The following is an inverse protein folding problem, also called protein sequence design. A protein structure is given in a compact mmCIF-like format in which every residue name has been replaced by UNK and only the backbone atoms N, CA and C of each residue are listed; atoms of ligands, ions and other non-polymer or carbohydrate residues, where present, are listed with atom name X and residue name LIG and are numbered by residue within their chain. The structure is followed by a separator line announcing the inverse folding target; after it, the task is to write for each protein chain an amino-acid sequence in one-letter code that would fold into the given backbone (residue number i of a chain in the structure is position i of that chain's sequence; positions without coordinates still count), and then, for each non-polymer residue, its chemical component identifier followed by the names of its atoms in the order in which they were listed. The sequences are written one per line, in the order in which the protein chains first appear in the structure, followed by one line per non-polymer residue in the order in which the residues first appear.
data_IF_617856787332
#
_entry.id   IF_617856787332
#
_cell.length_a   1.000
_cell.length_b   1.000
_cell.length_c   1.000
_cell.angle_alpha   90.00
_cell.angle_beta   90.00
_cell.angle_gamma   90.00
#
_symmetry.space_group_name_H-M   'P 1'
#
loop_
_entity.id
_entity.type
_entity.pdbx_description
1 polymer ?
#
# COMPACT_ATOMS: atom_id res chain seq x y z
N UNK A 1 -2.54 -14.17 -3.39
CA UNK A 1 -1.60 -14.90 -3.63
C UNK A 1 -1.67 -16.25 -2.34
N UNK A 2 -1.57 -15.62 -0.98
CA UNK A 2 -1.58 -16.49 0.46
C UNK A 2 -2.95 -16.41 1.02
N UNK A 3 -3.43 -15.63 1.04
CA UNK A 3 -5.19 -15.64 1.19
C UNK A 3 -5.64 -16.92 1.10
N UNK A 4 -5.71 -17.36 2.14
CA UNK A 4 -6.81 -18.90 2.44
C UNK A 4 -5.98 -20.52 2.01
N UNK A 5 -5.10 -20.21 1.87
CA UNK A 5 -4.14 -21.38 1.77
C UNK A 5 -2.85 -21.51 2.65
N UNK A 6 -3.61 -20.41 3.93
CA UNK A 6 -1.94 -21.43 5.04
C UNK A 6 -2.93 -20.82 6.71
N UNK A 7 -3.09 -21.55 7.02
CA UNK A 7 -4.02 -21.80 8.20
C UNK A 7 -3.32 -20.67 9.41
N UNK A 8 -4.50 -19.94 9.79
CA UNK A 8 -3.89 -19.18 10.85
C UNK A 8 -3.19 -18.10 10.44
N UNK A 9 -3.11 -17.66 9.51
CA UNK A 9 -2.80 -16.70 8.62
C UNK A 9 -4.07 -15.37 8.08
N UNK A 10 -3.98 -14.61 8.82
CA UNK A 10 -5.31 -13.75 8.04
C UNK A 10 -4.25 -12.34 7.18
N UNK A 11 -4.89 -12.14 6.27
CA UNK A 11 -4.63 -11.21 4.95
C UNK A 11 -5.70 -10.60 5.10
N UNK A 12 -5.45 -8.99 6.12
CA UNK A 12 -6.30 -8.11 5.25
C UNK A 12 -6.04 -6.94 4.59
N UNK A 13 -6.83 -6.75 3.50
CA UNK A 13 -6.29 -5.96 2.41
C UNK A 13 -6.89 -4.52 3.16
N UNK A 14 -5.91 -3.66 2.93
CA UNK A 14 -5.77 -2.07 3.15
C UNK A 14 -7.57 -1.39 2.66
N UNK A 15 -7.64 -0.18 2.73
CA UNK A 15 -8.75 0.50 2.12
C UNK A 15 -9.47 0.43 0.96
N UNK A 16 -8.41 -0.48 0.25
CA UNK A 16 -9.33 -1.09 -1.52
C UNK A 16 -8.71 0.15 -2.29
N UNK A 17 -7.88 0.94 -1.89
CA UNK A 17 -6.76 2.18 -2.52
C UNK A 17 -5.76 1.45 -3.51
N UNK A 18 -5.51 1.78 -5.12
CA UNK A 18 -4.53 1.15 -5.29
C UNK A 18 -3.75 1.28 -4.41
N UNK A 19 -2.10 0.23 -5.00
CA UNK A 19 -0.89 0.16 -3.95
C UNK A 19 -1.25 0.73 -2.23
N UNK A 20 -2.51 -0.02 -1.92
CA UNK A 20 -2.64 -0.35 -0.42
C UNK A 20 -2.01 -1.25 0.61
N UNK A 21 -1.16 -1.29 1.31
CA UNK A 21 -0.81 -2.30 2.04
C UNK A 21 -1.49 -3.17 2.61
N UNK A 22 -0.95 -4.34 2.50
CA UNK A 22 -1.75 -5.80 3.05
C UNK A 22 -1.62 -5.84 4.62
N UNK A 23 -2.11 -5.86 5.55
CA UNK A 23 -1.72 -6.08 6.95
C UNK A 23 -1.97 -7.88 7.24
N UNK A 24 -0.80 -8.38 7.59
CA UNK A 24 -0.50 -9.50 7.90
C UNK A 24 -0.95 -9.73 9.82
N UNK A 25 -1.39 -11.20 9.92
CA UNK A 25 -1.83 -11.21 11.19
C UNK A 25 -1.58 -12.80 10.93
N UNK A 26 -0.88 -13.15 12.45
CA UNK A 26 -0.57 -14.41 13.30
C UNK A 26 -1.65 -14.88 14.19
N UNK A 27 -2.38 -16.00 14.20
CA UNK A 27 -3.52 -16.48 15.39
C UNK A 27 -3.99 -14.93 15.56
N UNK A 28 -4.47 -14.15 15.21
CA UNK A 28 -5.06 -12.69 15.52
C UNK A 28 -4.02 -11.66 16.18
N UNK A 29 -4.81 -10.72 17.15
CA UNK A 29 -4.28 -9.26 17.35
C UNK A 29 -3.50 -10.09 19.33
N UNK A 30 -2.05 -9.85 19.19
CA UNK A 30 -1.43 -10.37 20.01
C UNK A 30 -1.72 -9.90 21.66
N UNK A 31 -1.65 -8.21 21.34
CA UNK A 31 -1.48 -7.38 22.34
C UNK A 31 -2.72 -6.16 22.31
N UNK A 32 -3.42 -5.69 22.98
CA UNK A 32 -4.49 -4.86 23.53
C UNK A 32 -3.85 -3.14 22.77
N UNK A 33 -2.72 -2.73 23.00
CA UNK A 33 -1.32 -1.25 23.23
C UNK A 33 -1.20 -1.33 21.57
N UNK A 34 -1.26 -2.46 20.77
CA UNK A 34 -0.59 -2.45 19.18
C UNK A 34 -0.59 -3.53 18.67
N UNK A 35 -0.95 -3.65 16.91
CA UNK A 35 -0.70 -5.02 16.48
C UNK A 35 0.47 -5.28 16.21
N UNK A 36 1.52 -6.00 17.32
CA UNK A 36 2.33 -6.69 16.53
C UNK A 36 2.53 -7.39 15.04
N UNK A 37 2.96 -6.63 14.33
CA UNK A 37 3.16 -7.37 12.97
C UNK A 37 4.10 -8.70 12.87
N UNK A 38 3.78 -9.75 12.36
CA UNK A 38 4.58 -10.82 12.41
C UNK A 38 6.18 -10.56 11.77
N UNK A 39 7.05 -11.36 11.91
CA UNK A 39 8.67 -10.41 11.68
C UNK A 39 8.53 -11.56 9.83
N UNK A 40 8.37 -10.57 8.75
CA UNK A 40 8.60 -11.31 7.42
C UNK A 40 10.36 -11.38 7.28
N UNK A 41 11.06 -12.98 7.09
CA UNK A 41 12.47 -13.01 6.18
C UNK A 41 12.38 -13.87 5.21
N UNK A 42 13.46 -12.87 4.19
CA UNK A 42 13.11 -13.31 2.73
C UNK A 42 14.77 -13.17 2.63
N UNK A 43 14.91 -14.18 2.16
CA UNK A 43 16.06 -15.16 2.23
C UNK A 43 16.80 -15.75 3.25
N UNK A 44 16.50 -15.84 3.97
CA UNK A 44 17.00 -15.67 6.09
C UNK A 44 17.31 -14.22 6.17
N UNK A 45 16.97 -13.16 5.47
CA UNK A 45 17.31 -11.60 6.06
C UNK A 45 15.83 -11.02 6.58
N UNK A 46 16.04 -11.08 7.48
CA UNK A 46 15.31 -10.43 8.28
C UNK A 46 14.48 -9.30 7.55
N UNK A 47 13.26 -8.66 7.38
CA UNK A 47 13.48 -7.42 6.93
C UNK A 47 12.59 -6.41 8.14
N UNK A 48 12.88 -5.12 7.68
CA UNK A 48 12.29 -4.12 8.78
C UNK A 48 10.71 -3.94 9.00
N UNK A 49 10.41 -3.60 9.88
CA UNK A 49 9.28 -3.85 10.23
C UNK A 49 8.02 -2.66 9.46
N UNK A 50 8.47 -1.72 8.79
CA UNK A 50 7.69 -1.32 7.50
C UNK A 50 8.09 -1.87 6.61
N UNK A 51 8.02 -3.06 6.13
CA UNK A 51 7.92 -3.78 4.88
C UNK A 51 7.07 -4.38 4.39
N UNK A 52 6.52 -4.27 3.23
CA UNK A 52 5.47 -4.63 2.87
C UNK A 52 5.46 -5.82 1.72
N UNK A 53 4.93 -6.90 2.09
CA UNK A 53 4.90 -8.07 1.32
C UNK A 53 4.56 -7.74 -0.15
N UNK A 54 3.95 -6.81 -0.78
CA UNK A 54 3.58 -6.67 -2.02
C UNK A 54 4.81 -5.61 -2.56
N UNK A 55 5.71 -5.50 -1.81
CA UNK A 55 6.92 -4.99 -3.01
C UNK A 55 7.52 -6.16 -3.52
N UNK A 56 7.19 -7.43 -2.98
CA UNK A 56 7.87 -8.88 -3.77
C UNK A 56 6.69 -9.33 -5.06
N UNK A 57 7.77 -9.60 -5.95
CA UNK A 57 6.85 -9.94 -7.01
C UNK A 57 6.15 -11.69 -6.50
N UNK A 58 5.03 -11.77 -6.65
CA UNK A 58 4.70 -13.42 -6.09
C UNK A 58 5.07 -14.18 -7.17
N UNK A 59 5.54 -14.27 -8.41
CA UNK A 59 6.43 -15.31 -9.40
C UNK A 59 7.32 -15.41 -8.87
N UNK A 60 8.02 -14.51 -8.21
CA UNK A 60 9.39 -15.13 -7.65
C UNK A 60 9.79 -15.85 -6.69
N UNK A 61 8.31 -16.05 -5.84
CA UNK A 61 8.17 -16.68 -4.81
C UNK A 61 8.35 -18.09 -4.91
N UNK A 62 9.31 -19.21 -4.46
CA UNK A 62 9.33 -20.25 -4.26
C UNK A 62 8.44 -21.34 -3.19
N UNK A 63 8.68 -20.57 -1.84
CA UNK A 63 8.01 -21.20 -0.91
C UNK A 63 7.54 -20.24 0.54
N UNK A 64 6.58 -20.10 1.01
CA UNK A 64 6.47 -19.64 2.25
C UNK A 64 6.26 -20.41 3.12
N UNK A 65 7.05 -20.44 4.27
CA UNK A 65 6.89 -21.24 5.80
C UNK A 65 6.69 -20.09 6.66
N UNK A 66 5.97 -20.75 7.38
CA UNK A 66 5.67 -19.75 8.67
C UNK A 66 5.82 -20.44 10.34
N UNK A 67 6.11 -20.11 10.94
CA UNK A 67 6.58 -20.80 12.05
C UNK A 67 5.78 -19.45 13.46
N UNK A 68 5.02 -20.60 13.37
CA UNK A 68 3.95 -19.87 14.91
C UNK A 68 4.44 -20.69 15.95
N UNK A 69 5.19 -21.52 16.43
CA UNK A 69 6.07 -21.89 17.59
C UNK A 69 6.91 -20.82 18.34
N UNK A 70 6.85 -20.53 19.77
CA UNK A 70 7.87 -19.65 20.39
C UNK A 70 9.53 -20.55 19.97
N UNK A 71 9.28 -21.68 20.15
CA UNK A 71 10.48 -22.45 19.66
C UNK A 71 11.44 -22.21 18.21
N UNK A 72 10.41 -22.15 17.61
CA UNK A 72 11.09 -21.89 16.22
C UNK A 72 10.94 -20.42 15.54
N UNK A 73 10.82 -19.68 16.51
CA UNK A 73 10.82 -18.18 16.17
C UNK A 73 11.86 -17.59 16.81
N UNK A 74 12.05 -18.62 17.91
CA UNK A 74 13.64 -18.05 19.14
C UNK A 74 14.80 -17.52 18.33
N UNK A 75 15.27 -17.99 17.13
CA UNK A 75 16.41 -17.61 16.64
C UNK A 75 16.27 -16.16 16.15
N UNK A 76 15.39 -15.62 16.20
CA UNK A 76 14.55 -14.25 15.75
C UNK A 76 14.29 -13.18 16.92
N UNK A 77 14.58 -14.17 18.29
CA UNK A 77 14.44 -13.16 19.23
C UNK A 77 12.89 -12.32 19.50
N UNK A 78 13.06 -11.09 19.88
CA UNK A 78 11.79 -10.48 20.45
C UNK A 78 11.28 -10.12 19.43
N UNK A 79 11.71 -9.60 18.14
CA UNK A 79 11.45 -9.69 16.79
C UNK A 79 10.07 -10.83 16.25
N UNK A 80 10.42 -12.24 16.73
CA UNK A 80 9.64 -13.30 16.50
C UNK A 80 8.33 -13.52 16.96
N UNK A 81 8.00 -12.45 18.24
CA UNK A 81 7.07 -13.06 19.02
C UNK A 81 6.26 -13.10 18.41
N UNK A 82 5.87 -12.44 17.91
CA UNK A 82 3.71 -12.20 16.69
C UNK A 82 4.36 -13.44 15.73
N UNK A 83 5.38 -14.56 15.72
CA UNK A 83 5.59 -15.34 14.77
C UNK A 83 6.16 -14.84 13.17
N UNK A 84 7.07 -15.76 12.53
CA UNK A 84 7.52 -15.57 11.54
C UNK A 84 7.04 -15.92 10.07
N UNK A 85 7.06 -14.93 9.12
CA UNK A 85 6.94 -15.81 7.72
C UNK A 85 8.19 -15.50 6.99
N UNK A 86 8.43 -17.01 6.82
CA UNK A 86 9.77 -17.12 5.81
C UNK A 86 9.25 -17.37 4.72
N UNK A 87 10.00 -16.18 3.64
CA UNK A 87 9.77 -16.31 2.21
C UNK A 87 11.25 -17.02 1.97
N UNK A 88 10.99 -17.66 0.89
CA UNK A 88 12.31 -18.00 -0.43
C UNK A 88 11.88 -17.83 -1.66
N UNK A 89 12.64 -16.87 -2.02
CA UNK A 89 12.91 -16.34 -3.45
C UNK A 89 13.47 -17.41 -4.38
N UNK A 90 12.91 -17.49 -5.71
CA UNK A 90 13.29 -18.58 -6.67
C UNK A 90 15.07 -18.42 -6.95
N UNK A 91 15.76 -19.11 -6.95
CA UNK A 91 17.33 -19.19 -7.37
C UNK A 91 17.14 -19.54 -8.82
N UNK A 92 18.75 -19.55 -9.41
CA UNK A 92 19.20 -19.54 -10.47
C UNK A 92 19.07 -22.01 -10.52
N UNK A 93 18.92 -22.48 -11.80
CA UNK A 93 18.60 -23.96 -11.53
C UNK A 93 20.03 -23.82 -12.52
N UNK A 94 20.52 -25.16 -12.03
CA UNK A 94 21.77 -25.80 -11.96
C UNK A 94 21.64 -27.02 -13.09
N UNK A 95 22.14 -27.04 -14.25
CA UNK A 95 22.31 -28.34 -15.26
C UNK A 95 21.00 -28.17 -15.78
N UNK A 96 20.55 -26.93 -16.32
CA UNK A 96 19.32 -26.55 -16.57
C UNK A 96 19.24 -25.90 -18.19
N UNK A 97 18.69 -26.15 -19.55
CA UNK A 97 18.59 -25.17 -20.14
C UNK A 97 18.05 -23.94 -19.67
N UNK A 98 18.39 -22.60 -20.60
CA UNK A 98 17.35 -21.12 -19.93
C UNK A 98 15.65 -21.77 -20.20
N UNK A 99 15.18 -21.51 -19.21
CA UNK A 99 13.37 -21.28 -19.01
C UNK A 99 13.27 -20.03 -19.09
N UNK A 100 12.56 -19.67 -19.93
CA UNK A 100 11.88 -18.35 -19.84
C UNK A 100 10.43 -18.46 -19.48
N UNK A 101 9.95 -17.77 -19.10
CA UNK A 101 8.54 -17.76 -18.51
C UNK A 101 7.94 -16.15 -18.59
N UNK A 102 6.87 -15.91 -19.35
CA UNK A 102 5.95 -14.64 -19.11
C UNK A 102 4.54 -14.97 -18.90
N UNK A 103 3.96 -14.10 -18.12
CA UNK A 103 2.81 -14.17 -17.77
C UNK A 103 2.11 -12.81 -17.40
N UNK A 104 1.40 -12.68 -17.53
CA UNK A 104 0.07 -11.05 -17.93
C UNK A 104 -1.25 -11.74 -17.15
N UNK A 105 -2.03 -10.49 -16.54
CA UNK A 105 -2.95 -11.08 -15.46
C UNK A 105 -3.49 -9.27 -15.87
N UNK A 106 -4.75 -9.92 -16.44
CA UNK A 106 -6.12 -8.41 -16.23
C UNK A 106 -7.33 -8.68 -15.05
N UNK A 107 -7.31 -7.85 -15.06
CA UNK A 107 -8.58 -7.60 -13.73
C UNK A 107 -8.93 -6.45 -13.95
N UNK A 108 -10.68 -6.72 -13.69
CA UNK A 108 -11.52 -5.32 -13.45
C UNK A 108 -12.28 -5.66 -12.58
N UNK A 109 -12.37 -4.40 -11.64
CA UNK A 109 -12.92 -3.91 -10.30
C UNK A 109 -14.33 -2.69 -10.63
N UNK A 110 -15.14 -3.17 -10.15
CA UNK A 110 -16.50 -2.63 -10.10
C UNK A 110 -17.45 -2.79 -8.97
N UNK A 111 -18.09 -1.40 -8.78
CA UNK A 111 -18.60 -1.61 -7.55
C UNK A 111 -19.55 -2.68 -7.62
N UNK A 112 -20.15 -3.31 -6.45
CA UNK A 112 -21.34 -3.87 -6.69
C UNK A 112 -22.25 -3.48 -6.13
N UNK A 113 -22.34 -2.63 -5.31
CA UNK A 113 -23.95 -1.65 -5.39
C UNK A 113 -23.53 -0.20 -5.07
N UNK A 114 -24.21 0.80 -5.68
CA UNK A 114 -24.20 1.85 -5.55
C UNK A 114 -24.05 2.35 -4.17
N UNK A 115 -23.80 3.65 -4.25
CA UNK A 115 -23.70 4.38 -2.48
C UNK A 115 -24.97 5.24 -3.16
N UNK A 116 -25.92 4.70 -2.52
CA UNK A 116 -27.38 5.57 -2.30
C UNK A 116 -27.44 6.65 -1.73
N UNK A 117 -26.80 8.00 -1.99
CA UNK A 117 -26.71 9.90 -1.50
C UNK A 117 -28.07 10.18 -1.92
N UNK A 118 -28.33 11.01 -1.17
CA UNK A 118 -29.92 11.71 -1.40
C UNK A 118 -29.39 12.70 -2.51
N UNK A 119 -31.07 13.00 -3.40
CA UNK A 119 -30.98 13.47 -4.27
C UNK A 119 -31.45 15.01 -3.41
N UNK A 120 -31.20 15.76 -4.97
CA UNK A 120 -31.74 17.15 -4.62
C UNK A 120 -33.40 17.64 -2.88
N UNK A 121 -34.11 16.69 -3.92
CA UNK A 121 -35.34 16.89 -2.86
C UNK A 121 -35.52 16.57 -1.93
N UNK A 122 -34.81 14.60 -1.56
CA UNK A 122 -34.94 14.27 -0.76
C UNK A 122 -33.20 15.32 0.28
N UNK A 123 -32.44 15.72 -0.21
CA UNK A 123 -31.85 16.98 0.88
C UNK A 123 -32.59 18.21 1.53
N UNK A 124 -33.22 18.43 0.41
CA UNK A 124 -34.23 19.86 0.78
C UNK A 124 -34.91 19.66 1.64
N UNK A 125 -35.72 18.41 1.54
CA UNK A 125 -36.76 18.14 2.73
C UNK A 125 -35.62 17.65 3.96
N UNK A 126 -35.08 16.78 4.24
CA UNK A 126 -34.75 16.45 5.47
C UNK A 126 -33.76 17.74 6.28
N UNK A 127 -33.18 18.54 4.97
CA UNK A 127 -32.64 19.43 5.69
C UNK A 127 -33.74 20.66 6.40
N UNK A 128 -34.61 21.00 6.19
CA UNK A 128 -35.67 21.24 6.48
C UNK A 128 -36.20 20.85 7.71
N UNK A 129 -36.58 19.45 7.54
CA UNK A 129 -36.57 19.10 8.92
C UNK A 129 -36.00 19.47 9.97
N UNK A 130 -34.73 18.92 9.76
CA UNK A 130 -33.80 19.05 10.63
C UNK A 130 -34.06 20.68 11.24
N UNK A 131 -34.03 21.42 10.31
CA UNK A 131 -34.07 22.79 10.92
C UNK A 131 -35.21 22.74 11.65
N UNK A 132 -36.44 22.55 11.24
CA UNK A 132 -37.56 23.02 12.19
C UNK A 132 -37.69 21.94 13.54
N UNK A 133 -36.57 20.83 13.26
CA UNK A 133 -36.87 20.40 14.76
C UNK A 133 -36.02 21.19 15.67
N UNK A 134 -34.61 21.52 14.78
CA UNK A 134 -33.53 22.49 15.79
C UNK A 134 -34.68 23.73 16.66
N UNK A 135 -35.31 24.73 15.62
CA UNK A 135 -36.07 25.53 16.03
C UNK A 135 -37.46 25.41 16.99
N UNK A 136 -37.55 24.28 16.77
CA UNK A 136 -38.99 23.59 18.18
C UNK A 136 -37.88 23.15 19.58
N UNK A 137 -36.66 22.64 19.44
CA UNK A 137 -35.68 22.56 20.56
C UNK A 137 -35.16 24.17 21.12
N UNK A 138 -35.42 25.11 20.18
CA UNK A 138 -35.09 26.66 20.41
C UNK A 138 -36.20 26.82 21.50
N UNK A 139 -37.24 26.37 21.36
CA UNK A 139 -38.21 27.07 22.33
C UNK A 139 -39.40 27.77 21.21
N UNK A 140 -38.97 27.86 19.81
CA UNK A 140 -39.84 28.31 18.82
C UNK A 140 -40.74 27.54 18.26
N UNK A 141 -42.37 27.90 18.69
CA UNK A 141 -43.43 27.62 18.47
C UNK A 141 -43.75 27.58 16.79
N UNK A 142 -43.71 29.11 16.42
CA UNK A 142 -43.83 29.19 15.01
C UNK A 142 -42.24 29.51 14.17
N UNK A 143 -42.04 27.84 13.59
CA UNK A 143 -41.24 27.67 12.40
C UNK A 143 -40.47 29.37 11.94
N UNK A 144 -41.31 29.97 11.40
CA UNK A 144 -41.10 30.51 10.34
C UNK A 144 -40.46 32.26 11.73
N UNK A 145 -40.55 31.89 12.39
CA UNK A 145 -40.00 33.10 13.36
C UNK A 145 -38.47 33.05 13.35
N UNK A 146 -38.03 31.38 13.29
CA UNK A 146 -36.40 31.15 13.21
C UNK A 146 -35.81 31.58 12.44
N UNK A 147 -34.59 32.13 12.92
CA UNK A 147 -33.81 32.80 11.91
C UNK A 147 -33.18 32.09 10.51
N UNK A 148 -32.60 30.69 11.20
CA UNK A 148 -32.17 30.26 10.05
C UNK A 148 -33.16 29.20 9.30
N UNK A 149 -34.47 29.00 9.64
CA UNK A 149 -35.46 28.64 8.78
C UNK A 149 -35.75 29.79 7.87
N UNK A 150 -36.05 31.13 7.99
CA UNK A 150 -35.88 32.09 7.17
C UNK A 150 -34.74 32.03 5.98
N UNK A 151 -33.79 32.17 6.97
CA UNK A 151 -32.67 31.84 5.42
C UNK A 151 -32.55 31.11 4.32
N UNK A 152 -32.90 29.71 5.38
CA UNK A 152 -33.01 28.50 4.19
C UNK A 152 -34.13 28.38 3.23
N UNK A 153 -35.60 28.86 3.79
CA UNK A 153 -36.47 29.03 2.79
C UNK A 153 -36.33 30.65 2.13
N UNK A 154 -35.55 31.56 2.32
CA UNK A 154 -35.40 32.50 0.95
C UNK A 154 -34.94 31.72 -0.45
N UNK A 155 -35.39 32.60 -1.31
CA UNK A 155 -35.53 32.11 -2.67
C UNK A 155 -33.48 32.09 -2.86
N UNK A 156 -33.26 31.08 -3.38
CA UNK A 156 -31.99 31.02 -4.11
C UNK A 156 -30.86 30.47 -3.18
N UNK A 157 -31.54 30.20 -1.94
CA UNK A 157 -30.18 29.27 -0.48
C UNK A 157 -30.36 27.76 -1.60
N UNK A 158 -31.77 26.69 -2.10
CA UNK A 158 -31.34 25.77 -2.58
C UNK A 158 -31.52 26.12 -4.43
N UNK A 159 -30.20 25.28 -4.83
CA UNK A 159 -29.99 25.19 -6.10
C UNK A 159 -31.05 24.65 -6.69
N UNK A 160 -31.05 24.06 -8.33
CA UNK A 160 -31.97 23.51 -9.09
C UNK A 160 -31.58 22.57 -9.63
N UNK A 161 -30.56 22.15 -9.04
CA UNK A 161 -29.56 20.83 -9.71
C UNK A 161 -30.23 19.72 -9.04
N UNK A 162 -29.67 18.60 -9.55
CA UNK A 162 -29.00 17.52 -8.72
C UNK A 162 -27.95 16.23 -9.38
N UNK A 163 -27.08 17.30 -8.55
CA UNK A 163 -25.95 16.38 -8.89
C UNK A 163 -25.54 15.31 -8.43
N UNK A 164 -25.10 13.92 -9.26
CA UNK A 164 -25.02 12.51 -8.72
C UNK A 164 -23.56 12.50 -8.49
N UNK A 165 -23.01 13.27 -7.31
CA UNK A 165 -21.41 13.25 -6.84
C UNK A 165 -20.51 11.90 -6.77
N UNK A 166 -21.12 11.22 -6.36
CA UNK A 166 -20.38 9.95 -6.73
C UNK A 166 -20.03 9.56 -7.92
N UNK A 167 -20.80 9.63 -8.98
CA UNK A 167 -21.14 9.51 -10.59
C UNK A 167 -19.41 9.86 -11.28
N UNK A 168 -19.49 11.73 -10.60
CA UNK A 168 -18.58 11.75 -11.11
C UNK A 168 -17.40 11.61 -10.91
N UNK A 169 -16.81 11.76 -9.66
CA UNK A 169 -15.74 10.69 -9.22
C UNK A 169 -15.39 9.45 -8.98
N UNK A 170 -16.15 8.56 -9.56
CA UNK A 170 -15.78 7.09 -9.62
C UNK A 170 -16.15 6.50 -11.22
N UNK A 171 -15.18 5.53 -10.79
CA UNK A 171 -14.91 4.86 -12.60
C UNK A 171 -15.02 2.96 -11.76
N UNK A 172 -14.98 2.13 -13.06
CA UNK A 172 -14.48 1.41 -12.87
C UNK A 172 -13.31 0.62 -12.70
N UNK A 173 -12.48 0.24 -11.85
CA UNK A 173 -10.74 0.26 -11.67
C UNK A 173 -10.31 -1.18 -12.38
N UNK A 174 -9.26 -1.00 -12.61
CA UNK A 174 -8.38 -1.92 -13.42
C UNK A 174 -6.92 -2.41 -12.96
N UNK A 175 -6.83 -3.66 -12.98
CA UNK A 175 -5.45 -4.20 -12.75
C UNK A 175 -4.53 -4.66 -14.01
N UNK A 176 -3.69 -4.68 -14.30
CA UNK A 176 -2.88 -4.84 -15.24
C UNK A 176 -1.32 -6.10 -14.33
N UNK A 177 -0.55 -6.54 -14.69
CA UNK A 177 0.32 -7.08 -14.43
C UNK A 177 1.09 -7.83 -15.61
N UNK A 178 2.39 -7.60 -15.52
CA UNK A 178 3.40 -8.02 -16.57
C UNK A 178 4.32 -8.58 -15.57
N UNK A 179 5.09 -10.31 -16.02
CA UNK A 179 5.99 -10.40 -15.54
C UNK A 179 6.81 -11.51 -16.44
N UNK A 180 8.03 -11.24 -16.56
CA UNK A 180 8.92 -11.85 -17.30
C UNK A 180 10.01 -12.78 -16.55
N UNK A 181 10.63 -13.47 -16.48
CA UNK A 181 11.35 -14.33 -15.90
C UNK A 181 12.35 -15.76 -17.02
N UNK A 182 13.86 -15.36 -16.44
CA UNK A 182 14.46 -16.13 -17.19
C UNK A 182 15.38 -17.10 -16.16
N UNK A 183 15.25 -17.94 -15.94
CA UNK A 183 16.77 -18.85 -14.91
C UNK A 183 16.77 -20.12 -16.19
N UNK A 184 18.36 -20.03 -15.32
CA UNK A 184 18.89 -21.45 -15.86
C UNK A 184 20.57 -21.51 -14.99
N UNK A 185 21.40 -22.55 -16.31
CA UNK A 185 22.72 -22.81 -15.33
C UNK A 185 23.46 -23.83 -16.20
N UNK A 186 24.64 -23.69 -16.15
CA UNK A 186 25.63 -25.31 -15.59
C UNK A 186 26.01 -25.59 -14.91
N UNK A 187 27.06 -27.02 -14.93
CA UNK A 187 26.88 -28.04 -13.46
C UNK A 187 27.28 -26.81 -12.66
N UNK A 188 28.20 -25.62 -12.25
CA UNK A 188 29.14 -25.01 -11.73
C UNK A 188 27.99 -23.86 -11.50
N UNK A 189 26.83 -23.24 -12.20
CA UNK A 189 26.58 -22.12 -12.16
C UNK A 189 24.76 -22.02 -12.76
N UNK A 190 24.52 -21.04 -11.62
CA UNK A 190 22.98 -20.92 -11.80
C UNK A 190 22.71 -19.42 -11.68
N UNK A 191 21.78 -18.95 -12.79
CA UNK A 191 21.30 -17.62 -12.87
C UNK A 191 19.72 -17.35 -12.73
N UNK A 192 19.12 -16.72 -12.26
CA UNK A 192 17.72 -16.23 -12.10
C UNK A 192 17.81 -14.41 -12.29
N UNK A 193 17.10 -14.33 -13.43
CA UNK A 193 16.49 -12.70 -13.70
C UNK A 193 15.02 -12.54 -13.91
N UNK A 194 14.59 -11.44 -12.94
CA UNK A 194 13.04 -11.18 -13.48
C UNK A 194 13.07 -9.98 -13.41
N UNK A 195 11.69 -9.46 -13.89
CA UNK A 195 11.42 -8.24 -14.38
C UNK A 195 9.77 -8.20 -14.36
N UNK A 196 9.14 -7.45 -13.37
CA UNK A 196 7.38 -7.14 -13.89
C UNK A 196 7.40 -6.27 -13.40
N UNK A 197 5.97 -5.53 -13.89
CA UNK A 197 5.29 -4.75 -13.93
C UNK A 197 3.90 -4.26 -13.82
N UNK A 198 3.35 -3.95 -12.54
CA UNK A 198 1.79 -3.63 -12.16
C UNK A 198 1.38 -2.43 -12.35
N UNK A 199 0.24 -1.72 -12.92
CA UNK A 199 -0.67 -0.86 -13.08
C UNK A 199 -2.01 -1.01 -12.40
N UNK A 200 -2.01 -0.46 -11.77
CA UNK A 200 -3.19 -0.34 -10.62
C UNK A 200 -4.12 0.57 -11.22
N UNK A 201 -5.39 0.59 -11.84
CA UNK A 201 -6.61 1.92 -11.46
C UNK A 201 -7.61 1.80 -10.40
N UNK A 202 -7.79 2.57 -9.86
CA UNK A 202 -8.72 2.59 -8.55
C UNK A 202 -9.89 3.05 -9.41
N UNK A 203 -11.25 2.64 -8.67
CA UNK A 203 -12.22 2.68 -8.95
C UNK A 203 -12.95 4.29 -8.48
N UNK A 204 -11.59 5.18 -7.58
CA UNK A 204 -12.11 6.62 -7.29
C UNK A 204 -11.03 7.06 -8.58
N UNK A 205 -11.25 8.24 -9.72
CA UNK A 205 -10.99 8.85 -10.36
C UNK A 205 -9.49 9.09 -10.26
N UNK A 206 -8.25 9.37 -10.99
CA UNK A 206 -7.02 10.18 -10.37
C UNK A 206 -6.53 9.40 -9.04
N UNK A 207 -7.04 7.91 -8.60
CA UNK A 207 -6.09 7.04 -7.75
C UNK A 207 -5.79 5.96 -8.71
N UNK A 208 -4.17 6.00 -8.14
CA UNK A 208 -3.63 4.97 -9.32
C UNK A 208 -2.67 4.70 -9.01
N UNK A 209 -1.79 3.43 -8.94
CA UNK A 209 -0.71 2.65 -8.81
C UNK A 209 0.49 1.63 -9.76
N UNK A 210 1.71 2.61 -10.06
CA UNK A 210 2.30 1.62 -10.93
C UNK A 210 3.57 1.19 -10.08
N UNK A 211 4.17 -0.39 -10.26
CA UNK A 211 5.59 -0.66 -9.56
C UNK A 211 5.81 -1.11 -10.77
N UNK A 212 7.05 -1.10 -9.98
CA UNK A 212 8.59 -1.90 -10.91
C UNK A 212 8.98 -2.71 -9.83
N UNK A 213 9.19 -3.97 -10.73
CA UNK A 213 9.77 -5.10 -9.64
C UNK A 213 11.30 -5.73 -10.51
N UNK A 214 12.27 -6.00 -10.07
CA UNK A 214 13.74 -6.45 -10.55
C UNK A 214 14.42 -7.70 -9.49
N UNK A 215 14.19 -8.73 -10.28
CA UNK A 215 15.64 -9.56 -9.34
C UNK A 215 16.79 -10.24 -10.65
N UNK A 216 17.98 -10.45 -9.99
CA UNK A 216 18.90 -10.90 -10.17
C UNK A 216 19.43 -11.86 -9.43
N UNK A 217 19.23 -12.88 -9.64
CA UNK A 217 20.10 -14.20 -8.80
C UNK A 217 21.48 -14.99 -9.52
N UNK A 218 22.26 -14.87 -8.53
CA UNK A 218 23.45 -15.81 -9.25
C UNK A 218 24.14 -17.03 -8.10
N UNK A 219 23.88 -18.37 -8.55
CA UNK A 219 24.64 -19.39 -7.49
C UNK A 219 25.86 -20.05 -8.56
N UNK A 220 26.93 -19.89 -7.66
CA UNK A 220 28.21 -20.39 -8.48
C UNK A 220 29.65 -21.14 -7.44
N UNK A 221 29.80 -22.80 -7.61
CA UNK A 221 30.75 -23.57 -6.93
C UNK A 221 31.51 -23.12 -7.95
N UNK A 222 32.60 -22.15 -7.06
CA UNK A 222 33.88 -21.50 -7.59
C UNK A 222 34.94 -22.78 -7.38
N UNK A 223 35.05 -23.14 -6.35
CA UNK A 223 35.59 -24.95 -6.50
C UNK A 223 34.89 -25.66 -5.14
N UNK A 224 35.70 -27.15 -5.55
CA UNK A 224 34.67 -27.96 -4.39
C UNK A 224 35.17 -27.67 -2.50
N UNK A 225 35.68 -26.59 -2.60
CA UNK A 225 35.58 -25.81 -1.18
C UNK A 225 34.71 -24.24 -0.77
N UNK A 226 34.55 -23.81 -2.11
CA UNK A 226 33.47 -22.46 -1.69
C UNK A 226 32.67 -22.26 -2.87
N UNK A 227 31.35 -21.98 -2.39
CA UNK A 227 30.10 -21.66 -3.01
C UNK A 227 29.79 -20.30 -2.78
N UNK A 228 29.43 -19.73 -3.91
CA UNK A 228 29.05 -18.01 -3.76
C UNK A 228 27.87 -17.98 -4.28
N UNK A 229 26.85 -17.06 -3.41
CA UNK A 229 25.58 -16.87 -4.12
C UNK A 229 25.27 -15.27 -3.84
N UNK A 230 24.61 -14.71 -4.69
CA UNK A 230 24.60 -13.37 -4.97
C UNK A 230 23.41 -13.05 -5.57
N UNK A 231 22.63 -12.16 -4.62
CA UNK A 231 21.06 -11.33 -5.29
C UNK A 231 21.24 -10.38 -4.90
N UNK A 232 20.43 -9.56 -6.29
CA UNK A 232 19.94 -7.87 -6.17
C UNK A 232 18.26 -8.21 -6.74
N UNK A 233 18.07 -7.50 -6.08
CA UNK A 233 16.57 -7.08 -5.65
C UNK A 233 16.11 -5.54 -5.63
N UNK A 234 14.95 -5.15 -6.30
CA UNK A 234 14.41 -4.10 -6.22
C UNK A 234 13.12 -3.81 -6.48
N UNK A 235 12.29 -2.68 -5.73
CA UNK A 235 11.18 -2.08 -6.58
C UNK A 235 10.72 -0.96 -6.50
N UNK A 236 10.35 -0.35 -7.44
CA UNK A 236 10.54 1.31 -7.74
C UNK A 236 8.69 1.16 -8.03
N UNK A 237 8.06 2.17 -6.90
CA UNK A 237 6.62 2.53 -6.74
C UNK A 237 6.24 3.86 -7.14
N UNK A 238 5.60 4.40 -7.60
CA UNK A 238 4.60 5.23 -7.40
C UNK A 238 3.33 5.48 -7.35
N UNK A 239 2.51 6.14 -6.43
CA UNK A 239 1.26 5.65 -6.23
C UNK A 239 0.52 7.53 -6.01
N UNK A 240 -0.85 7.81 -6.83
CA UNK A 240 -0.60 9.10 -6.77
C UNK A 240 -2.31 8.88 -5.96
N UNK A 241 -2.84 9.04 -4.77
CA UNK A 241 -4.17 9.53 -4.30
C UNK A 241 -4.32 11.36 -4.32
N UNK A 242 -5.47 11.17 -4.67
CA UNK A 242 -6.09 12.53 -4.76
C UNK A 242 -7.15 12.94 -3.82
N UNK A 243 -7.37 14.15 -3.97
CA UNK A 243 -7.83 14.52 -2.64
C UNK A 243 -9.54 14.18 -2.35
N UNK A 244 -10.10 13.73 -3.33
CA UNK A 244 -11.74 13.18 -3.70
C UNK A 244 -12.00 12.12 -2.61
N UNK A 245 -12.33 12.49 -1.36
CA UNK A 245 -12.93 10.80 -0.43
C UNK A 245 -14.21 10.51 -0.99
N UNK A 246 -14.83 9.52 -0.73
CA UNK A 246 -15.98 8.95 -1.06
C UNK A 246 -16.95 9.70 -0.06
N UNK A 247 -16.32 10.25 1.37
CA UNK A 247 -16.88 10.74 2.54
C UNK A 247 -17.39 12.26 2.32
N UNK A 248 -16.52 13.06 1.33
CA UNK A 248 -16.71 14.38 0.80
C UNK A 248 -17.85 14.26 -0.48
N UNK A 249 -17.46 13.34 -1.56
CA UNK A 249 -18.60 13.02 -2.18
C UNK A 249 -20.33 12.71 -1.60
N UNK A 250 -20.45 12.08 -0.74
CA UNK A 250 -21.63 11.71 0.32
C UNK A 250 -22.05 12.61 0.96
N UNK A 251 -21.14 13.86 1.50
CA UNK A 251 -21.82 14.46 2.34
C UNK A 251 -21.94 16.01 1.35
N UNK A 252 -21.52 16.32 0.07
CA UNK A 252 -21.58 17.22 -1.07
C UNK A 252 -23.15 17.30 -1.19
N UNK A 253 -23.43 19.12 -1.12
CA UNK A 253 -24.89 19.23 -1.73
C UNK A 253 -25.34 18.57 -3.10
N UNK A 254 -26.04 18.04 -3.30
CA UNK A 254 -26.30 17.45 -4.48
C UNK A 254 -27.44 18.80 -5.05
N UNK A 255 -28.08 19.63 -4.49
CA UNK A 255 -28.70 20.65 -5.22
C UNK A 255 -28.34 21.69 -6.13
N UNK A 256 -26.64 21.83 -5.65
CA UNK A 256 -25.49 22.49 -6.51
C UNK A 256 -25.07 21.89 -7.80
N UNK A 257 -24.59 22.77 -8.69
CA UNK A 257 -23.85 22.27 -10.43
C UNK A 257 -22.78 21.63 -10.23
N UNK A 258 -22.34 20.86 -11.04
CA UNK A 258 -20.69 20.42 -11.06
C UNK A 258 -20.12 21.41 -11.47
N UNK A 259 -20.67 22.03 -12.52
CA UNK A 259 -19.80 22.83 -13.78
C UNK A 259 -20.66 23.85 -13.75
N UNK A 260 -20.22 24.87 -13.98
CA UNK A 260 -20.94 26.49 -14.23
C UNK A 260 -21.15 25.84 -16.05
N UNK A 261 -22.27 27.08 -16.56
CA UNK A 261 -22.38 27.33 -18.00
C UNK A 261 -21.34 27.13 -19.06
N UNK A 262 -20.55 27.66 -18.88
CA UNK A 262 -19.40 27.42 -19.89
C UNK A 262 -18.36 26.41 -19.62
N UNK A 263 -18.65 25.56 -18.84
CA UNK A 263 -18.03 24.28 -18.45
C UNK A 263 -16.84 24.35 -17.16
N UNK A 264 -16.70 25.54 -16.92
CA UNK A 264 -15.81 25.42 -15.96
C UNK A 264 -16.02 24.84 -14.17
N UNK A 265 -15.42 24.47 -13.52
CA UNK A 265 -15.90 23.44 -12.41
C UNK A 265 -16.92 24.79 -11.54
N UNK A 266 -17.79 24.17 -10.86
CA UNK A 266 -18.36 25.47 -10.21
C UNK A 266 -17.71 26.10 -8.76
N UNK A 267 -17.31 26.70 -8.26
CA UNK A 267 -17.00 27.51 -7.15
C UNK A 267 -18.36 27.67 -6.35
N UNK A 268 -18.73 26.97 -5.29
CA UNK A 268 -19.95 27.46 -4.61
C UNK A 268 -19.00 28.25 -3.11
N UNK A 269 -19.11 29.78 -3.41
CA UNK A 269 -18.83 30.77 -2.69
C UNK A 269 -20.06 31.00 -1.04
N UNK A 270 -19.43 31.08 -0.27
CA UNK A 270 -19.92 31.38 1.08
C UNK A 270 -19.56 32.27 2.12
N UNK A 271 -20.22 33.31 2.03
CA UNK A 271 -19.52 33.90 2.88
C UNK A 271 -19.95 34.20 5.07
N UNK A 272 -18.83 33.62 5.68
CA UNK A 272 -19.32 33.92 6.93
C UNK A 272 -18.43 34.48 7.69
N UNK A 273 -18.07 35.59 8.83
CA UNK A 273 -17.14 36.38 9.24
C UNK A 273 -16.70 37.97 8.68
N UNK A 274 -17.27 38.12 7.35
CA UNK A 274 -16.74 38.78 5.90
C UNK A 274 -15.75 37.93 4.86
N UNK A 275 -15.45 37.06 5.36
CA UNK A 275 -14.61 36.11 4.86
C UNK A 275 -14.95 35.47 3.60
N UNK A 276 -14.92 34.92 2.02
CA UNK A 276 -14.94 34.15 1.06
C UNK A 276 -14.16 32.91 1.83
N UNK A 277 -15.23 31.77 1.44
CA UNK A 277 -15.21 30.05 1.67
C UNK A 277 -15.71 29.83 0.49
N UNK A 278 -14.91 28.43 0.37
CA UNK A 278 -15.62 27.87 -0.66
C UNK A 278 -16.17 26.21 -0.25
N UNK A 279 -17.66 25.59 -0.75
CA UNK A 279 -17.99 24.42 -0.19
C UNK A 279 -17.29 24.02 -1.21
N UNK A 280 -17.18 22.49 -1.16
CA UNK A 280 -16.13 21.11 -1.13
C UNK A 280 -16.69 21.07 -2.18
N UNK A 281 -16.53 21.33 -3.31
CA UNK A 281 -16.72 20.57 -4.87
C UNK A 281 -15.68 19.06 -4.36
N UNK A 282 -16.12 17.61 -5.10
CA UNK A 282 -15.91 16.83 -4.96
C UNK A 282 -14.51 16.37 -6.31
N UNK A 283 -15.22 17.56 -7.21
CA UNK A 283 -14.19 17.28 -8.85
C UNK A 283 -13.36 17.76 -8.48
N UNK A 284 -12.99 19.45 -8.01
CA UNK A 284 -11.85 20.11 -7.86
C UNK A 284 -11.00 19.34 -7.24
N UNK A 285 -11.82 19.42 -5.55
CA UNK A 285 -10.66 18.19 -4.80
C UNK A 285 -9.95 17.19 -5.45
N UNK A 286 -10.76 16.73 -6.46
CA UNK A 286 -10.06 15.56 -7.37
C UNK A 286 -8.90 15.70 -8.25
N UNK A 287 -9.26 16.63 -8.74
CA UNK A 287 -8.41 17.39 -10.17
C UNK A 287 -7.59 18.30 -9.60
N UNK A 288 -7.09 18.89 -8.68
CA UNK A 288 -6.80 20.16 -8.21
C UNK A 288 -5.57 20.09 -6.96
N UNK A 289 -6.04 18.91 -6.49
CA UNK A 289 -5.34 18.71 -5.29
C UNK A 289 -4.59 17.10 -5.65
N UNK A 290 -3.26 16.86 -5.28
CA UNK A 290 -2.60 16.07 -5.72
C UNK A 290 -1.63 15.62 -4.61
N UNK A 291 -1.17 13.92 -4.34
CA UNK A 291 -0.35 13.58 -2.95
C UNK A 291 0.04 12.44 -3.82
N UNK A 292 1.41 12.59 -4.44
CA UNK A 292 2.29 11.60 -4.55
C UNK A 292 2.97 10.78 -3.51
N UNK A 293 2.91 9.54 -3.74
CA UNK A 293 4.10 8.79 -2.49
C UNK A 293 4.98 7.97 -3.85
N UNK A 294 6.44 8.53 -4.00
CA UNK A 294 7.43 7.57 -4.63
C UNK A 294 8.04 6.55 -3.78
N UNK A 295 8.22 5.87 -3.93
CA UNK A 295 9.18 4.75 -3.33
C UNK A 295 10.09 3.98 -4.30
N UNK A 296 11.67 3.78 -3.80
CA UNK A 296 12.77 3.01 -4.45
C UNK A 296 13.07 2.33 -3.37
N UNK A 297 12.98 1.35 -2.80
CA UNK A 297 13.81 0.03 -2.78
C UNK A 297 14.55 -0.95 -3.13
N UNK A 298 15.66 -1.09 -2.88
CA UNK A 298 16.89 -2.07 -3.63
C UNK A 298 17.32 -2.94 -2.20
N UNK A 299 17.62 -4.06 -2.91
CA UNK A 299 18.96 -5.03 -2.07
C UNK A 299 19.57 -5.79 -3.01
N UNK A 300 20.95 -5.63 -1.83
CA UNK A 300 21.85 -6.60 -2.46
C UNK A 300 22.46 -7.46 -1.34
N UNK A 301 22.70 -8.89 -1.12
CA UNK A 301 22.64 -9.95 -0.65
C UNK A 301 23.69 -10.90 -0.87
N UNK A 302 24.32 -10.62 -0.90
CA UNK A 302 26.04 -12.25 -0.91
C UNK A 302 26.36 -12.82 -0.18
N UNK A 303 26.51 -14.48 -0.32
CA UNK A 303 26.73 -15.21 0.41
C UNK A 303 28.00 -15.96 0.06
N UNK A 304 29.19 -16.31 0.95
CA UNK A 304 30.02 -17.33 0.62
C UNK A 304 30.08 -18.23 1.98
N UNK A 305 30.00 -19.53 1.46
CA UNK A 305 30.18 -21.06 2.10
C UNK A 305 31.81 -21.26 1.86
N UNK A 306 32.31 -21.81 2.88
CA UNK A 306 33.46 -22.50 2.51
C UNK A 306 33.92 -23.69 3.40
N UNK A 307 33.52 -24.74 2.89
CA UNK A 307 33.92 -25.72 3.30
C UNK A 307 35.39 -25.86 3.70
N UNK A 308 35.74 -25.96 4.92
CA UNK A 308 36.90 -25.62 5.95
C UNK A 308 37.52 -27.59 6.36
N UNK A 309 36.18 -28.04 6.33
CA UNK A 309 36.51 -29.49 6.95
C UNK A 309 35.20 -30.14 6.34
N UNK A 310 35.47 -31.77 6.11
CA UNK A 310 34.10 -32.14 5.75
C UNK A 310 32.85 -32.04 6.92
N UNK A 311 33.68 -32.24 8.60
CA UNK A 311 32.14 -31.64 8.97
C UNK A 311 32.46 -30.02 9.49
N UNK A 312 33.38 -28.96 9.44
CA UNK A 312 33.31 -27.68 9.44
C UNK A 312 32.89 -26.52 8.31
N UNK A 313 31.81 -25.89 7.97
CA UNK A 313 31.50 -24.93 7.12
C UNK A 313 31.68 -23.93 8.04
N UNK A 314 32.12 -22.76 7.33
CA UNK A 314 31.39 -21.64 8.04
C UNK A 314 30.93 -20.78 6.36
N UNK A 315 29.36 -19.90 6.44
CA UNK A 315 28.65 -19.40 6.16
C UNK A 315 29.20 -17.43 6.94
N UNK A 316 29.28 -17.19 5.42
CA UNK A 316 29.36 -15.58 5.51
C UNK A 316 28.51 -15.09 4.82
N UNK A 317 27.21 -14.21 5.27
CA UNK A 317 26.47 -13.42 4.79
C UNK A 317 26.62 -11.99 4.80
N UNK A 318 26.13 -10.84 3.82
CA UNK A 318 26.47 -9.51 3.41
C UNK A 318 25.41 -9.21 2.81
N UNK A 319 24.57 -8.19 3.54
CA UNK A 319 23.13 -7.64 3.27
C UNK A 319 23.61 -6.30 3.15
N UNK A 320 23.21 -5.30 2.13
CA UNK A 320 22.89 -4.05 1.77
C UNK A 320 21.44 -3.94 1.81
N UNK A 321 20.82 -2.94 1.94
CA UNK A 321 19.76 -2.38 1.71
C UNK A 321 19.62 -1.19 1.89
N UNK A 322 18.77 -0.46 1.06
CA UNK A 322 18.33 1.34 0.91
C UNK A 322 17.08 0.98 0.50
N UNK A 323 17.03 2.01 1.23
CA UNK A 323 14.67 2.63 0.85
C UNK A 323 14.93 3.86 0.81
N UNK A 324 14.72 4.70 0.34
CA UNK A 324 14.00 5.85 -0.04
C UNK A 324 12.48 5.97 -0.14
N UNK A 325 11.77 7.19 0.29
CA UNK A 325 10.44 7.39 0.06
C UNK A 325 10.70 9.12 -0.24
N UNK A 326 9.85 9.28 -0.50
CA UNK A 326 9.32 10.68 -1.18
C UNK A 326 7.58 10.99 -0.84
N UNK A 327 7.03 11.99 -0.44
CA UNK A 327 6.02 12.27 -0.36
C UNK A 327 5.69 13.87 -1.12
N UNK A 328 4.93 13.97 -2.05
CA UNK A 328 4.68 15.42 -2.61
C UNK A 328 2.87 15.78 -2.46
N UNK A 329 3.07 16.45 -1.68
CA UNK A 329 1.26 16.90 -1.43
C UNK A 329 1.15 18.48 -2.48
N UNK A 330 0.05 19.01 -2.94
CA UNK A 330 -0.31 20.38 -3.34
C UNK A 330 -1.96 20.12 -3.13
N UNK A 331 -2.67 21.61 -2.39
CA UNK A 331 -3.83 21.40 -2.23
C UNK A 331 -3.86 22.58 -3.11
N UNK A 332 -4.93 22.93 -4.08
CA UNK A 332 -5.53 24.27 -4.69
C UNK A 332 -6.19 25.13 -3.96
N UNK A 333 -5.89 27.02 -3.78
CA UNK A 333 -6.79 27.55 -3.09
C UNK A 333 -7.97 27.49 -3.69
N UNK A 334 -8.53 27.03 -4.40
CA UNK A 334 -9.82 26.43 -4.97
C UNK A 334 -10.70 25.35 -4.11
N UNK A 335 -9.64 24.37 -2.96
CA UNK A 335 -10.34 23.59 -2.10
C UNK A 335 -10.28 24.26 -0.66
N UNK A 336 -11.44 23.45 0.28
CA UNK A 336 -11.20 23.73 1.72
C UNK A 336 -9.96 23.46 1.85
N UNK A 337 -8.91 22.83 1.85
CA UNK A 337 -7.36 22.55 2.25
C UNK A 337 -6.69 22.76 1.82
N UNK A 338 -6.60 24.07 0.59
CA UNK A 338 -5.38 24.88 0.10
C UNK A 338 -5.98 26.24 0.46
N UNK A 339 -7.12 26.55 0.70
CA UNK A 339 -7.54 27.69 0.96
C UNK A 339 -7.43 28.26 2.33
N UNK A 340 -6.78 27.27 3.70
CA UNK A 340 -7.01 27.38 4.93
C UNK A 340 -8.28 27.57 5.31
N UNK A 341 -8.00 27.80 6.86
CA UNK A 341 -9.89 27.69 7.63
C UNK A 341 -10.19 29.43 7.29
N UNK A 342 -9.43 30.02 7.06
CA UNK A 342 -9.66 31.50 7.00
C UNK A 342 -9.52 31.97 5.09
N UNK A 343 -9.49 31.27 4.49
CA UNK A 343 -9.55 31.58 2.99
C UNK A 343 -8.51 32.49 2.86
N UNK A 344 -7.43 32.57 3.69
CA UNK A 344 -5.87 33.39 3.67
C UNK A 344 -4.89 32.99 2.63
N UNK A 345 -5.06 31.50 2.36
CA UNK A 345 -3.98 30.84 2.26
C UNK A 345 -4.17 30.98 0.28
N UNK A 346 -3.12 30.63 -0.27
CA UNK A 346 -2.85 30.81 -2.00
C UNK A 346 -2.46 29.14 -2.66
N UNK A 347 -3.16 28.24 -1.79
CA UNK A 347 -2.88 26.69 -2.02
C UNK A 347 -1.63 26.39 -0.61
N UNK A 348 -1.34 25.16 -0.58
CA UNK A 348 -0.61 24.69 0.11
C UNK A 348 -0.15 23.40 -0.36
N UNK A 349 1.15 23.64 -0.27
CA UNK A 349 2.57 22.46 -0.67
C UNK A 349 3.15 21.47 0.49
N UNK A 350 3.11 20.83 0.42
CA UNK A 350 3.81 19.48 1.52
C UNK A 350 5.08 18.86 0.39
N UNK A 351 6.30 18.54 1.04
CA UNK A 351 7.15 17.70 0.38
C UNK A 351 7.66 16.93 1.84
N UNK A 352 7.88 15.95 1.54
CA UNK A 352 8.57 15.23 2.35
C UNK A 352 9.62 13.89 2.01
N UNK A 353 10.41 13.89 2.69
CA UNK A 353 11.59 12.79 2.28
C UNK A 353 12.09 12.30 3.12
N UNK A 354 12.09 10.54 3.11
CA UNK A 354 12.74 9.63 4.01
C UNK A 354 14.14 9.00 3.10
N UNK A 355 14.85 8.42 3.76
CA UNK A 355 16.02 7.72 3.22
C UNK A 355 16.56 6.96 4.18
N UNK A 356 16.90 5.45 4.45
CA UNK A 356 17.23 4.59 5.28
C UNK A 356 18.25 3.90 4.45
N UNK A 357 19.12 3.43 5.01
CA UNK A 357 20.30 2.44 4.63
C UNK A 357 20.62 1.34 5.73
N UNK A 358 21.00 -0.01 5.23
CA UNK A 358 21.06 -0.94 6.69
C UNK A 358 21.98 -1.61 5.62
N UNK A 359 23.24 -2.08 6.89
CA UNK A 359 24.21 -2.55 6.45
C UNK A 359 24.06 -3.85 7.28
N UNK A 360 24.29 -5.40 6.67
CA UNK A 360 24.07 -6.37 8.23
C UNK A 360 25.48 -7.03 7.49
N UNK A 361 26.08 -8.00 8.42
CA UNK A 361 27.32 -8.83 8.28
C UNK A 361 26.87 -10.17 9.62
N UNK A 362 26.79 -11.39 8.66
CA UNK A 362 26.28 -12.61 9.74
C UNK A 362 27.43 -13.38 9.57
N UNK A 363 28.25 -14.10 10.27
CA UNK A 363 28.84 -15.54 10.36
C UNK A 363 28.77 -16.32 10.80
N UNK A 364 28.10 -17.36 10.29
CA UNK A 364 27.47 -18.83 10.78
C UNK A 364 28.54 -19.68 10.71
N UNK A 365 29.35 -20.57 11.55
CA UNK A 365 30.54 -21.58 12.21
C UNK A 365 29.67 -22.96 12.35
N UNK A 366 29.40 -23.72 11.25
CA UNK A 366 28.58 -25.12 12.02
C UNK A 366 29.63 -26.10 11.58
N UNK A 367 29.81 -26.91 12.86
CA UNK A 367 30.33 -28.32 13.16
C UNK A 367 29.04 -29.43 13.11
N UNK A 368 29.24 -30.38 12.25
CA UNK A 368 28.92 -31.66 12.29
C UNK A 368 29.39 -33.42 12.42
N UNK A 369 29.64 -33.66 13.30
CA UNK A 369 30.11 -35.00 13.47
C UNK A 369 29.67 -35.98 14.29
N UNK A 370 29.46 -36.93 13.46
CA UNK A 370 29.24 -38.75 13.88
C UNK A 370 29.93 -39.47 14.23
N UNK A 371 30.13 -39.52 15.94
CA UNK A 371 31.58 -40.43 16.12
C UNK A 371 30.81 -42.01 16.33
N UNK A 372 31.83 -43.37 15.65
CA UNK A 372 31.59 -44.10 15.70
C UNK A 372 29.75 -44.64 15.38
N UNK A 373 29.74 -43.84 14.71
CA UNK A 373 28.08 -44.17 13.86
C UNK A 373 26.93 -44.04 15.11
N UNK A 374 27.31 -43.87 15.95
CA UNK A 374 26.33 -43.67 17.17
C UNK A 374 26.07 -42.28 18.19
N UNK A 375 26.86 -41.69 17.77
CA UNK A 375 26.96 -40.23 18.49
C UNK A 375 27.09 -38.92 17.42
N UNK A 376 26.35 -37.98 17.33
CA UNK A 376 25.90 -37.45 16.49
C UNK A 376 26.62 -36.00 17.39
N UNK A 377 26.94 -34.95 16.64
CA UNK A 377 27.43 -33.33 18.03
C UNK A 377 27.15 -32.72 16.40
N UNK A 378 26.44 -31.81 16.82
CA UNK A 378 25.82 -30.94 16.01
C UNK A 378 25.80 -29.51 16.79
N UNK A 379 27.20 -28.54 16.29
CA UNK A 379 27.39 -27.08 16.87
C UNK A 379 27.44 -25.73 15.82
N UNK A 380 26.42 -25.20 16.59
CA UNK A 380 27.13 -23.94 15.50
C UNK A 380 27.01 -22.36 16.51
#
# INVERSE_FOLDING_TARGET
MMQGQVAGLSILNGDGSPGSAARLEIRGVPSLTGALAPLIVVDNVPMPSDFDINELNPDDVQSIDILKGVSSAAIYGSRGAAGVIMITMKAGQRNQKPIINYSYDYSATRLVSDVNTLNADEYKMLFLEAITNSAKADGFEDVNLYPMYQKVTAPGYFGEEDTPWMKHIMRNGSTQQHRLSIRGGSQDFGYYASFGYANEEGMVKAADFQRYTYTLGFDADINKWIKANAKFSGTTSDRHVNGASLSTAAAARPDIPAYNEDGSLYLHPYISGGKVYYVKNPIIEMTENTTTYSQDNFRLTGNLEFQILPELKLLTQYTYQRRKGEESSYASSNTQEGSGYWGDQKGVGRWAYSAGQTMEFEGRLTYNKTFNEKHSLNAL
#
